data_IF_920610181120
#
_entry.id   IF_920610181120
#
_cell.length_a   1.000
_cell.length_b   1.000
_cell.length_c   1.000
_cell.angle_alpha   90.00
_cell.angle_beta   90.00
_cell.angle_gamma   90.00
#
_symmetry.space_group_name_H-M   'P 1'
#
loop_
_entity.id
_entity.type
_entity.pdbx_description
1 polymer ?
#
# COMPACT_ATOMS: atom_id res chain seq x y z
N UNK A 1 -13.81 -14.50 18.77
CA UNK A 1 -13.67 -14.16 17.77
C UNK A 1 -14.75 -13.08 17.25
N UNK A 2 -14.59 -11.80 16.60
CA UNK A 2 -15.67 -10.84 16.09
C UNK A 2 -15.81 -11.32 14.91
N UNK A 3 -16.67 -11.32 14.32
CA UNK A 3 -17.53 -11.81 13.11
C UNK A 3 -16.98 -10.65 12.06
N UNK A 4 -16.48 -10.77 11.00
CA UNK A 4 -15.59 -9.91 9.73
C UNK A 4 -17.48 -9.37 8.93
N UNK A 5 -16.86 -7.73 9.20
CA UNK A 5 -17.77 -6.44 8.60
C UNK A 5 -18.02 -7.09 6.83
N UNK A 6 -17.22 -7.36 6.27
CA UNK A 6 -17.29 -7.76 4.85
C UNK A 6 -16.57 -8.87 5.15
N UNK A 7 -16.70 -9.92 4.17
CA UNK A 7 -16.09 -11.45 3.63
C UNK A 7 -16.43 -11.43 2.41
N UNK A 8 -15.33 -11.44 1.93
CA UNK A 8 -15.60 -12.16 -0.09
C UNK A 8 -14.45 -13.93 0.04
N UNK A 9 -14.87 -14.06 -1.05
CA UNK A 9 -14.55 -15.58 -1.06
C UNK A 9 -14.95 -16.08 -2.30
N UNK A 10 -13.46 -16.49 -2.69
CA UNK A 10 -12.62 -17.18 -4.12
C UNK A 10 -13.52 -16.27 -5.85
N UNK A 11 -13.49 -14.95 -4.86
CA UNK A 11 -13.99 -13.90 -6.17
C UNK A 11 -13.28 -14.10 -7.41
N UNK A 12 -14.04 -14.60 -9.08
CA UNK A 12 -13.41 -14.44 -10.10
C UNK A 12 -13.54 -13.72 -10.63
N UNK A 13 -13.21 -13.38 -11.82
CA UNK A 13 -13.84 -11.95 -12.78
C UNK A 13 -12.91 -12.34 -13.62
N UNK A 14 -13.02 -12.40 -15.45
CA UNK A 14 -12.93 -12.31 -16.80
C UNK A 14 -13.58 -11.22 -17.56
N UNK A 15 -12.69 -10.66 -17.73
CA UNK A 15 -13.01 -10.10 -19.65
C UNK A 15 -12.45 -10.83 -20.63
N UNK A 16 -13.38 -10.93 -21.92
CA UNK A 16 -12.56 -11.18 -22.86
C UNK A 16 -12.01 -12.30 -23.20
N UNK A 17 -12.33 -13.00 -21.88
CA UNK A 17 -10.87 -14.18 -21.55
C UNK A 17 -10.13 -14.17 -21.16
N UNK A 18 -9.61 -13.00 -20.36
CA UNK A 18 -8.50 -12.66 -19.92
C UNK A 18 -9.21 -12.75 -18.41
N UNK A 19 -8.67 -13.45 -17.56
CA UNK A 19 -8.48 -13.02 -15.96
C UNK A 19 -8.37 -11.67 -15.17
N UNK A 20 -8.70 -11.25 -14.78
CA UNK A 20 -8.70 -9.95 -14.11
C UNK A 20 -8.92 -9.80 -12.26
N UNK A 21 -10.04 -10.71 -11.85
CA UNK A 21 -9.38 -11.68 -10.61
C UNK A 21 -9.46 -12.71 -10.47
N UNK A 22 -8.34 -13.70 -10.21
CA UNK A 22 -8.46 -14.97 -9.57
C UNK A 22 -8.36 -14.91 -8.60
N UNK A 23 -9.70 -16.25 -7.96
CA UNK A 23 -9.43 -16.24 -6.70
C UNK A 23 -9.61 -15.81 -5.45
N UNK A 24 -9.27 -14.36 -5.48
CA UNK A 24 -9.55 -13.52 -4.19
C UNK A 24 -10.67 -13.51 -3.15
N UNK A 25 -9.77 -13.75 -2.54
CA UNK A 25 -10.64 -13.63 -0.49
C UNK A 25 -9.86 -12.77 0.35
N UNK A 26 -10.60 -12.23 1.05
CA UNK A 26 -10.35 -10.79 1.72
C UNK A 26 -11.57 -11.18 3.12
N UNK A 27 -11.34 -10.68 4.04
CA UNK A 27 -11.96 -10.28 5.17
C UNK A 27 -11.93 -8.24 5.78
N UNK A 28 -12.63 -7.90 6.43
CA UNK A 28 -12.28 -6.56 6.54
C UNK A 28 -13.34 -6.64 7.98
N UNK A 29 -12.57 -6.51 9.23
CA UNK A 29 -12.94 -6.46 10.27
C UNK A 29 -14.06 -4.84 10.85
N UNK A 30 -15.08 -5.12 11.48
CA UNK A 30 -15.42 -3.86 12.00
C UNK A 30 -14.59 -2.70 12.68
N UNK A 31 -14.80 -1.42 12.28
CA UNK A 31 -14.20 -0.31 12.81
C UNK A 31 -12.50 -0.52 12.25
N UNK A 32 -11.87 -1.54 11.48
CA UNK A 32 -10.74 -2.05 10.74
C UNK A 32 -10.83 -1.23 9.38
N UNK A 33 -8.95 -0.54 8.84
CA UNK A 33 -8.80 -0.05 7.55
C UNK A 33 -7.85 -1.60 6.99
N UNK A 34 -8.18 -1.81 6.26
CA UNK A 34 -8.09 -2.84 5.19
C UNK A 34 -7.31 -1.93 4.00
N UNK A 35 -6.27 -2.57 3.46
CA UNK A 35 -6.15 -1.50 2.28
C UNK A 35 -5.61 -2.90 1.04
N UNK A 36 -6.38 -2.81 -0.10
CA UNK A 36 -5.96 -3.70 -1.32
C UNK A 36 -4.96 -2.63 -2.15
N UNK A 37 -3.49 -3.50 -1.81
CA UNK A 37 -2.56 -2.81 -2.51
C UNK A 37 -1.61 -3.34 -3.65
N UNK A 38 -1.47 -2.81 -4.52
CA UNK A 38 -0.85 -3.42 -5.82
C UNK A 38 -0.90 -2.60 -7.07
N UNK A 39 0.10 -3.08 -8.27
CA UNK A 39 0.22 -2.31 -9.04
C UNK A 39 -0.61 -1.51 -9.99
N UNK A 40 -1.31 -0.81 -10.71
CA UNK A 40 -2.25 -0.43 -11.85
C UNK A 40 -2.11 -1.60 -12.47
N UNK A 41 -3.58 -2.29 -12.70
CA UNK A 41 -4.02 -3.18 -13.67
C UNK A 41 -4.26 -4.62 -12.87
N UNK A 42 -3.70 -4.87 -11.49
CA UNK A 42 -3.84 -5.76 -11.27
C UNK A 42 -5.25 -6.72 -10.88
N UNK A 43 -6.58 -5.11 -10.29
CA UNK A 43 -7.73 -6.11 -10.80
C UNK A 43 -8.20 -5.38 -9.48
N UNK A 44 -7.56 -4.31 -8.37
CA UNK A 44 -7.85 -4.03 -7.26
C UNK A 44 -8.96 -2.96 -7.69
N UNK A 45 -9.34 -2.20 -8.04
CA UNK A 45 -10.77 -1.63 -8.61
C UNK A 45 -11.96 -2.09 -9.32
N UNK A 46 -11.82 -3.80 -10.07
CA UNK A 46 -12.39 -4.59 -10.04
C UNK A 46 -12.86 -5.17 -9.15
N UNK A 47 -12.33 -5.40 -8.14
CA UNK A 47 -12.35 -6.01 -6.79
C UNK A 47 -13.35 -5.36 -6.34
N UNK A 48 -13.03 -4.27 -6.19
CA UNK A 48 -13.93 -3.12 -5.18
C UNK A 48 -15.46 -2.70 -5.69
N UNK A 49 -15.35 -2.78 -7.25
CA UNK A 49 -16.77 -2.44 -7.99
C UNK A 49 -17.98 -4.09 -7.75
N UNK A 50 -16.93 -5.11 -7.91
CA UNK A 50 -18.02 -6.28 -7.42
C UNK A 50 -18.42 -5.97 -5.87
N UNK A 51 -17.78 -5.72 -4.98
CA UNK A 51 -18.12 -5.79 -3.62
C UNK A 51 -18.99 -4.65 -3.58
N UNK A 52 -19.21 -3.52 -4.80
CA UNK A 52 -20.32 -2.46 -4.20
C UNK A 52 -21.38 -2.54 -5.06
N UNK A 53 -21.53 -4.07 -6.02
CA UNK A 53 -22.10 -4.38 -6.67
C UNK A 53 -22.81 -3.34 -8.06
N UNK A 54 -21.64 -2.95 -8.34
CA UNK A 54 -21.64 -2.24 -9.46
C UNK A 54 -20.90 -3.08 -10.80
N UNK A 55 -20.50 -4.13 -10.84
CA UNK A 55 -19.67 -5.31 -11.40
C UNK A 55 -19.93 -6.74 -11.01
N UNK A 56 -20.63 -7.36 -11.73
CA UNK A 56 -20.66 -9.01 -11.35
C UNK A 56 -19.40 -9.45 -11.52
N UNK A 57 -19.21 -10.43 -10.26
CA UNK A 57 -18.02 -11.84 -10.53
C UNK A 57 -18.67 -12.72 -11.53
N UNK A 58 -17.79 -13.55 -11.84
CA UNK A 58 -18.06 -14.82 -12.62
C UNK A 58 -18.51 -16.55 -11.50
N UNK A 59 -17.44 -16.01 -10.17
CA UNK A 59 -18.05 -16.75 -9.16
C UNK A 59 -17.05 -16.20 -7.76
N UNK A 60 -17.55 -16.97 -6.89
CA UNK A 60 -17.34 -16.80 -5.26
C UNK A 60 -18.52 -16.31 -4.82
N UNK A 61 -18.59 -15.48 -3.56
CA UNK A 61 -19.35 -15.17 -2.81
C UNK A 61 -18.83 -14.02 -1.81
N UNK A 62 -19.85 -12.73 -1.74
CA UNK A 62 -19.48 -11.82 -1.21
C UNK A 62 -20.64 -11.83 0.22
N UNK A 63 -20.22 -11.46 2.04
CA UNK A 63 -21.19 -11.32 2.93
C UNK A 63 -21.24 -9.90 3.64
N UNK A 64 -21.77 -9.07 4.11
CA UNK A 64 -21.87 -8.39 4.52
C UNK A 64 -22.59 -8.52 6.30
N UNK A 65 -21.93 -8.18 7.28
CA UNK A 65 -22.35 -8.65 8.27
C UNK A 65 -23.19 -9.95 8.27
N UNK A 66 -22.04 -11.05 7.77
CA UNK A 66 -22.79 -12.59 7.52
C UNK A 66 -23.78 -12.92 6.84
N UNK A 67 -24.58 -11.92 5.76
CA UNK A 67 -25.32 -12.09 5.31
C UNK A 67 -24.74 -12.07 3.70
N UNK A 68 -25.61 -12.81 3.07
CA UNK A 68 -24.87 -13.13 1.26
C UNK A 68 -25.61 -11.85 0.80
N UNK A 69 -24.78 -11.69 -0.08
CA UNK A 69 -24.99 -9.95 -0.74
C UNK A 69 -24.87 -10.62 -2.11
N UNK A 70 -24.12 -11.09 -2.43
CA UNK A 70 -23.82 -11.69 -3.61
C UNK A 70 -23.38 -13.31 -3.88
N UNK A 71 -23.59 -14.02 -5.01
CA UNK A 71 -23.09 -14.62 -4.96
C UNK A 71 -23.63 -15.06 -6.47
N UNK A 72 -23.33 -16.65 -7.54
CA UNK A 72 -23.66 -16.50 -8.84
C UNK A 72 -25.49 -16.54 -9.34
N UNK A 73 -26.30 -16.94 -8.01
CA UNK A 73 -27.71 -16.38 -7.98
C UNK A 73 -27.80 -15.46 -7.54
N UNK A 74 -28.09 -15.39 -6.67
CA UNK A 74 -28.27 -14.20 -5.48
C UNK A 74 -27.55 -12.98 -5.65
N UNK A 75 -28.03 -11.78 -5.86
CA UNK A 75 -27.72 -10.57 -6.03
C UNK A 75 -28.47 -9.19 -5.00
N UNK A 76 -27.39 -8.82 -4.24
CA UNK A 76 -28.17 -7.41 -3.50
C UNK A 76 -27.82 -6.69 -4.44
N UNK A 77 -28.55 -5.74 -5.08
CA UNK A 77 -28.42 -4.65 -5.89
C UNK A 77 -27.46 -3.12 -4.79
N UNK A 78 -26.84 -2.26 -5.58
CA UNK A 78 -25.95 -1.79 -4.83
C UNK A 78 -26.39 -0.69 -3.55
N UNK A 79 -27.71 -0.25 -4.08
CA UNK A 79 -27.97 0.37 -2.52
C UNK A 79 -28.98 -0.43 -1.05
N UNK A 80 -29.09 -1.63 -1.56
CA UNK A 80 -29.70 -2.62 -0.59
C UNK A 80 -28.21 -2.91 0.07
N UNK A 81 -26.82 -3.10 0.31
CA UNK A 81 -25.69 -3.68 0.61
C UNK A 81 -25.21 -3.19 1.95
N UNK A 82 -25.64 -1.82 2.17
CA UNK A 82 -25.43 -0.81 3.23
C UNK A 82 -23.75 -0.45 3.29
N UNK A 83 -23.51 -0.49 1.94
CA UNK A 83 -21.76 0.15 1.27
C UNK A 83 -21.90 1.65 0.96
N UNK A 84 -20.90 2.19 1.19
CA UNK A 84 -20.58 3.86 1.34
C UNK A 84 -19.34 3.57 -0.40
N UNK A 85 -19.78 4.34 -1.53
CA UNK A 85 -18.56 4.23 -2.36
C UNK A 85 -17.79 5.33 -2.09
N UNK A 86 -16.66 5.57 -2.46
CA UNK A 86 -15.66 7.06 -2.99
C UNK A 86 -14.86 6.36 -4.35
N UNK A 87 -15.71 7.17 -5.05
CA UNK A 87 -14.60 6.92 -6.31
C UNK A 87 -13.68 7.57 -6.62
N UNK A 88 -12.77 7.22 -7.54
CA UNK A 88 -11.41 7.91 -7.62
C UNK A 88 -11.52 9.84 -8.15
N UNK A 89 -12.57 9.96 -8.98
CA UNK A 89 -12.81 11.10 -9.52
C UNK A 89 -13.57 12.07 -8.63
N UNK A 90 -14.15 11.17 -7.76
CA UNK A 90 -15.34 11.98 -6.47
C UNK A 90 -16.81 12.00 -6.78
N UNK A 91 -16.45 11.66 -8.44
CA UNK A 91 -18.24 12.13 -8.67
C UNK A 91 -19.16 12.72 -8.31
N UNK A 92 -18.99 14.03 -7.86
CA UNK A 92 -19.61 15.44 -7.29
C UNK A 92 -20.58 15.26 -8.07
N UNK A 93 -21.87 15.50 -8.09
CA UNK A 93 -22.75 16.58 -8.93
C UNK A 93 -22.72 17.51 -9.27
N UNK A 94 -22.00 17.83 -10.40
CA UNK A 94 -21.71 19.16 -10.44
C UNK A 94 -22.63 20.33 -10.33
N UNK A 95 -24.03 19.85 -10.61
CA UNK A 95 -25.79 20.71 -10.79
C UNK A 95 -25.97 20.93 -8.99
N UNK A 96 -25.44 20.01 -8.42
CA UNK A 96 -25.94 20.42 -6.83
C UNK A 96 -24.84 20.90 -6.09
N UNK A 97 -25.88 22.12 -5.12
CA UNK A 97 -24.60 22.38 -3.58
C UNK A 97 -23.88 21.15 -2.99
N UNK A 98 -22.74 21.73 -2.15
CA UNK A 98 -21.79 20.54 -1.55
C UNK A 98 -23.06 20.06 -0.17
N UNK A 99 -24.40 21.04 0.21
CA UNK A 99 -25.32 20.35 1.06
C UNK A 99 -26.25 19.36 0.44
N UNK A 100 -26.37 19.44 -0.84
CA UNK A 100 -27.59 18.82 -2.22
C UNK A 100 -26.64 17.44 -2.41
N UNK A 101 -25.37 17.54 -2.35
CA UNK A 101 -24.41 16.21 -2.51
C UNK A 101 -24.46 15.51 -1.72
N UNK A 102 -24.05 15.67 -0.16
CA UNK A 102 -24.13 15.04 0.96
C UNK A 102 -25.49 14.66 1.00
N UNK A 103 -26.67 15.20 0.81
CA UNK A 103 -28.30 15.16 1.09
C UNK A 103 -28.87 13.77 0.06
N UNK A 104 -28.13 13.51 -1.17
CA UNK A 104 -28.00 12.96 -1.60
C UNK A 104 -28.61 11.69 -2.19
N UNK A 105 -27.80 10.68 -0.96
CA UNK A 105 -28.15 9.66 -0.44
C UNK A 105 -29.10 8.88 0.55
N UNK A 106 -29.54 10.59 0.85
CA UNK A 106 -30.74 10.37 2.28
C UNK A 106 -31.98 9.87 1.66
N UNK A 107 -32.68 9.32 2.47
CA UNK A 107 -34.48 9.02 2.16
C UNK A 107 -34.99 10.51 2.66
N UNK A 108 -35.41 11.32 2.13
CA UNK A 108 -36.26 12.83 2.86
C UNK A 108 -36.92 11.97 3.95
N UNK A 109 -36.78 12.90 4.98
CA UNK A 109 -37.01 12.98 6.36
C UNK A 109 -36.57 13.97 6.96
N UNK A 110 -37.52 14.44 8.66
CA UNK A 110 -36.85 15.20 9.26
C UNK A 110 -35.62 15.62 9.61
N UNK A 111 -34.81 14.41 9.75
CA UNK A 111 -33.24 14.44 9.96
C UNK A 111 -32.20 14.69 9.12
N UNK A 112 -32.70 15.18 8.05
CA UNK A 112 -31.77 14.81 6.35
C UNK A 112 -31.13 16.32 6.62
N UNK A 113 -31.51 17.75 7.30
CA UNK A 113 -30.91 18.46 7.57
C UNK A 113 -29.51 18.58 8.73
N UNK A 114 -29.68 17.76 9.51
CA UNK A 114 -29.58 17.28 10.63
C UNK A 114 -27.91 16.60 10.60
N UNK A 115 -28.33 15.93 9.83
CA UNK A 115 -27.32 14.90 9.05
C UNK A 115 -26.65 15.49 8.43
N UNK A 116 -26.44 16.45 7.58
CA UNK A 116 -26.09 17.16 6.71
C UNK A 116 -24.61 17.80 7.32
N UNK A 117 -25.54 18.51 8.09
CA UNK A 117 -24.95 19.52 8.92
C UNK A 117 -23.55 18.87 9.89
N UNK A 118 -24.20 17.68 10.72
CA UNK A 118 -23.17 16.65 11.50
C UNK A 118 -21.99 16.48 10.62
N UNK A 119 -21.86 16.29 9.16
CA UNK A 119 -21.31 15.51 8.48
C UNK A 119 -20.52 16.64 7.86
N UNK A 120 -20.89 18.04 7.29
CA UNK A 120 -20.06 19.18 6.80
C UNK A 120 -19.40 19.48 7.93
N UNK A 121 -19.76 19.21 9.31
CA UNK A 121 -18.97 20.27 10.55
C UNK A 121 -18.00 19.10 10.61
N UNK A 122 -18.04 17.68 10.59
CA UNK A 122 -16.87 16.68 10.78
C UNK A 122 -15.91 16.88 9.84
N UNK A 123 -16.12 16.93 8.69
CA UNK A 123 -15.31 17.52 7.53
C UNK A 123 -14.55 18.88 7.29
N UNK A 124 -14.89 19.39 8.37
CA UNK A 124 -14.97 20.83 8.35
C UNK A 124 -15.50 21.72 6.98
N UNK A 125 -16.57 21.53 6.46
CA UNK A 125 -16.80 22.46 4.84
C UNK A 125 -18.29 22.85 5.16
N UNK A 126 -18.74 22.95 6.27
CA UNK A 126 -20.06 23.59 7.14
C UNK A 126 -20.39 25.04 5.90
N UNK A 127 -19.33 25.85 6.27
CA UNK A 127 -19.35 27.21 5.43
C UNK A 127 -19.66 27.57 4.36
N UNK A 128 -19.73 26.09 3.45
CA UNK A 128 -19.25 25.66 1.70
C UNK A 128 -20.81 25.31 1.46
N UNK A 129 -21.79 25.04 2.52
CA UNK A 129 -23.01 24.22 2.01
C UNK A 129 -23.82 24.74 1.00
N UNK A 130 -23.80 25.73 0.84
CA UNK A 130 -24.19 26.36 -0.75
C UNK A 130 -23.50 26.29 -1.97
N UNK A 131 -22.39 26.11 -1.63
CA UNK A 131 -21.43 26.44 -3.09
C UNK A 131 -21.46 25.37 -3.61
N UNK A 132 -20.81 25.04 -4.71
CA UNK A 132 -20.79 24.28 -6.06
C UNK A 132 -19.24 23.52 -5.95
N UNK A 133 -19.44 22.03 -7.03
CA UNK A 133 -18.43 21.79 -6.56
C UNK A 133 -17.28 22.65 -7.66
N UNK A 134 -17.21 23.13 -8.29
CA UNK A 134 -16.32 23.30 -9.19
C UNK A 134 -15.92 24.71 -8.88
N UNK A 135 -16.57 25.28 -7.68
CA UNK A 135 -15.99 26.54 -6.54
C UNK A 135 -14.85 25.77 -5.57
N UNK A 136 -14.66 24.61 -5.56
CA UNK A 136 -13.72 24.04 -4.40
C UNK A 136 -12.55 23.62 -5.15
N UNK A 137 -11.73 23.52 -4.21
CA UNK A 137 -10.33 22.82 -4.03
C UNK A 137 -10.54 20.96 -4.72
N UNK A 138 -9.51 20.39 -4.74
CA UNK A 138 -9.47 18.78 -5.06
C UNK A 138 -9.68 18.19 -3.27
N UNK A 139 -9.05 18.92 -2.74
CA UNK A 139 -9.02 18.27 -1.31
C UNK A 139 -10.41 18.57 -0.45
N UNK A 140 -11.17 19.80 -0.95
CA UNK A 140 -12.38 20.54 -0.71
C UNK A 140 -13.58 19.36 -1.13
N UNK A 141 -13.07 19.31 -2.65
CA UNK A 141 -14.41 17.77 -3.40
C UNK A 141 -14.34 16.90 -2.75
N UNK A 142 -12.73 16.31 -2.19
CA UNK A 142 -13.00 14.48 -1.35
C UNK A 142 -13.43 14.43 0.26
N UNK A 143 -13.71 15.83 0.78
CA UNK A 143 -14.19 16.09 2.32
C UNK A 143 -15.62 16.21 1.62
N UNK A 144 -15.77 16.62 0.90
CA UNK A 144 -17.50 16.54 0.03
C UNK A 144 -18.39 15.04 0.14
N UNK A 145 -17.22 14.70 -1.22
CA UNK A 145 -17.61 12.93 -1.41
C UNK A 145 -17.12 12.42 -0.48
N UNK A 146 -16.08 12.02 0.59
CA UNK A 146 -16.29 11.35 1.87
C UNK A 146 -18.00 11.87 3.17
N UNK A 147 -18.14 12.61 3.14
CA UNK A 147 -19.47 12.96 3.84
C UNK A 147 -20.69 13.05 2.91
N UNK A 148 -20.85 12.51 1.80
CA UNK A 148 -21.89 12.56 0.86
C UNK A 148 -21.92 10.48 0.56
N UNK A 149 -20.81 9.83 0.98
CA UNK A 149 -20.65 8.28 1.23
C UNK A 149 -21.13 7.58 2.42
N UNK A 150 -20.50 8.93 3.18
CA UNK A 150 -20.80 8.41 4.87
C UNK A 150 -22.35 9.07 4.94
N UNK A 151 -23.20 9.65 4.57
CA UNK A 151 -24.46 10.29 5.27
C UNK A 151 -25.52 9.40 5.52
N UNK A 152 -25.60 7.89 4.59
CA UNK A 152 -26.30 6.86 4.84
C UNK A 152 -25.94 5.92 5.90
N UNK A 153 -24.97 6.14 6.76
CA UNK A 153 -24.53 5.37 7.67
C UNK A 153 -24.25 3.80 7.19
N UNK A 154 -22.89 3.79 6.33
CA UNK A 154 -22.61 2.73 6.04
C UNK A 154 -21.97 2.02 6.57
N UNK A 155 -22.08 0.27 6.78
CA UNK A 155 -21.46 -0.49 7.69
C UNK A 155 -19.93 -0.56 6.63
N UNK A 156 -19.57 -0.74 5.68
CA UNK A 156 -18.44 -0.50 4.79
C UNK A 156 -18.57 0.35 3.82
N UNK A 157 -17.19 1.22 3.91
CA UNK A 157 -16.47 2.21 3.10
C UNK A 157 -15.91 1.68 2.22
N UNK A 158 -16.14 1.88 0.46
CA UNK A 158 -14.91 1.40 -0.19
C UNK A 158 -14.31 2.66 -0.97
N UNK A 159 -12.96 2.72 -0.69
CA UNK A 159 -12.31 3.99 -1.09
C UNK A 159 -11.74 3.17 -2.18
N UNK A 160 -11.83 3.82 -3.61
CA UNK A 160 -10.62 3.87 -4.54
C UNK A 160 -9.94 4.79 -4.86
N UNK A 161 -9.02 4.82 -4.92
CA UNK A 161 -7.54 5.93 -4.78
C UNK A 161 -7.88 7.16 -4.40
N UNK A 162 -8.68 7.30 -3.16
CA UNK A 162 -8.94 8.44 -2.64
C UNK A 162 -8.66 9.60 -2.86
N UNK A 163 -6.58 9.50 -2.32
CA UNK A 163 -5.91 10.65 -2.49
C UNK A 163 -5.16 10.57 -3.52
N UNK A 164 -5.07 10.36 -4.84
CA UNK A 164 -4.40 10.20 -5.80
C UNK A 164 -4.50 11.78 -6.61
N UNK A 165 -5.26 12.44 -6.71
CA UNK A 165 -5.51 13.63 -7.07
C UNK A 165 -5.23 14.75 -6.70
N UNK A 166 -4.44 14.65 -5.06
CA UNK A 166 -4.00 15.50 -4.33
C UNK A 166 -2.87 15.85 -4.05
N UNK A 167 -2.16 17.40 -4.09
CA UNK A 167 -1.02 17.70 -3.68
C UNK A 167 -0.08 17.16 -2.35
N UNK A 168 1.45 16.55 -2.86
CA UNK A 168 1.81 15.78 -1.96
C UNK A 168 1.86 16.73 -0.49
N UNK A 169 1.87 18.12 -0.13
CA UNK A 169 1.75 18.42 0.93
C UNK A 169 0.19 18.17 1.51
N UNK A 170 -0.82 18.58 1.13
CA UNK A 170 -2.14 18.14 1.68
C UNK A 170 -2.49 17.31 1.85
N UNK A 171 -1.60 16.06 1.34
CA UNK A 171 -2.27 14.74 1.31
C UNK A 171 -1.86 13.67 2.44
N UNK A 172 -1.27 14.71 3.52
CA UNK A 172 -0.56 13.66 4.62
C UNK A 172 -2.00 13.97 5.52
N UNK A 173 -1.88 15.36 6.27
CA UNK A 173 -3.69 16.01 6.73
C UNK A 173 -4.64 15.51 6.24
N UNK A 174 -5.18 15.57 4.61
CA UNK A 174 -6.25 15.16 4.60
C UNK A 174 -6.18 13.70 4.71
N UNK A 175 -5.10 12.31 4.59
CA UNK A 175 -5.44 11.16 5.14
C UNK A 175 -6.07 11.04 6.51
N UNK A 176 -4.98 12.03 7.18
CA UNK A 176 -5.33 11.66 8.86
C UNK A 176 -6.81 11.93 9.21
N UNK A 177 -7.18 13.11 8.46
CA UNK A 177 -8.92 13.50 8.80
C UNK A 177 -9.85 12.85 7.96
N UNK A 178 -9.57 11.94 7.21
CA UNK A 178 -10.27 11.00 6.84
C UNK A 178 -10.11 9.68 7.84
N UNK A 179 -9.06 9.64 8.67
CA UNK A 179 -9.23 8.56 9.04
C UNK A 179 -10.10 8.91 10.21
N UNK A 180 -9.84 10.10 11.27
CA UNK A 180 -10.65 10.40 12.16
C UNK A 180 -11.73 10.48 11.91
N UNK A 181 -12.20 10.44 11.08
CA UNK A 181 -14.17 10.65 10.41
C UNK A 181 -14.52 9.10 10.30
N UNK A 182 -13.88 8.40 9.70
CA UNK A 182 -13.76 7.00 9.74
C UNK A 182 -13.96 6.45 10.81
N UNK A 183 -13.05 6.53 11.56
CA UNK A 183 -13.27 5.75 12.86
C UNK A 183 -14.28 6.29 13.92
N UNK A 184 -13.97 7.47 14.04
CA UNK A 184 -15.56 8.21 14.45
C UNK A 184 -17.36 7.79 14.04
N UNK A 185 -17.34 7.07 13.07
CA UNK A 185 -18.27 6.80 12.71
C UNK A 185 -18.13 5.00 12.44
N UNK A 186 -17.49 4.49 12.99
CA UNK A 186 -17.14 3.26 13.22
C UNK A 186 -17.61 2.20 12.27
N UNK A 187 -17.05 2.98 11.40
CA UNK A 187 -17.18 2.41 9.65
C UNK A 187 -15.95 1.59 9.24
N UNK A 188 -15.98 -0.18 9.12
CA UNK A 188 -15.29 -0.91 8.29
C UNK A 188 -14.85 -0.49 6.84
N UNK A 189 -14.00 -0.10 6.79
CA UNK A 189 -13.02 0.31 5.33
C UNK A 189 -12.20 0.07 4.66
N UNK A 190 -12.38 -0.69 3.11
CA UNK A 190 -11.54 -1.05 2.25
C UNK A 190 -10.97 0.07 1.54
N UNK A 191 -9.63 0.23 1.28
CA UNK A 191 -9.28 1.15 0.59
C UNK A 191 -8.56 0.19 -0.53
N UNK A 192 -8.42 1.11 -1.50
CA UNK A 192 -7.71 0.58 -2.88
C UNK A 192 -6.73 1.62 -3.25
N UNK A 193 -5.51 1.48 -3.05
CA UNK A 193 -4.27 2.50 -3.91
C UNK A 193 -3.21 1.38 -4.48
N UNK A 194 -2.23 2.19 -5.29
CA UNK A 194 -1.02 1.55 -5.49
C UNK A 194 0.22 2.01 -5.24
N UNK A 195 -0.19 3.28 -4.01
CA UNK A 195 1.12 3.87 -3.55
C UNK A 195 1.26 3.07 -2.23
N UNK A 196 2.80 2.79 -1.46
CA UNK A 196 3.17 1.49 -0.67
C UNK A 196 2.67 2.22 0.44
N UNK A 197 3.13 3.71 0.80
CA UNK A 197 3.38 4.68 1.66
C UNK A 197 1.72 4.51 2.25
N UNK A 198 1.10 5.27 1.16
CA UNK A 198 -0.14 5.45 1.84
C UNK A 198 -0.64 4.41 2.90
N UNK A 199 -0.88 3.00 2.17
CA UNK A 199 -1.17 1.55 2.56
C UNK A 199 -0.43 1.62 4.21
N UNK A 200 1.05 1.66 4.16
CA UNK A 200 1.55 1.85 5.25
C UNK A 200 1.48 2.66 6.16
N UNK A 201 0.83 3.64 6.08
CA UNK A 201 0.40 4.94 7.33
C UNK A 201 -1.13 4.80 7.32
N UNK A 202 -1.97 3.90 6.90
CA UNK A 202 -3.33 4.14 7.16
C UNK A 202 -4.31 2.53 7.55
N UNK A 203 -3.47 1.81 7.13
CA UNK A 203 -4.13 0.51 6.71
C UNK A 203 -3.91 -0.40 8.46
N UNK A 204 -4.35 -0.97 9.00
CA UNK A 204 -4.40 -1.77 10.22
C UNK A 204 -3.85 -3.60 9.49
N UNK A 205 -4.54 -3.44 8.37
CA UNK A 205 -3.80 -4.90 7.46
C UNK A 205 -4.18 -4.34 5.47
N UNK A 206 -3.00 -4.77 5.06
CA UNK A 206 -2.61 -4.85 3.58
C UNK A 206 -2.89 -6.20 3.14
N UNK A 207 -3.62 -6.32 2.32
CA UNK A 207 -3.65 -7.66 1.14
C UNK A 207 -2.65 -7.24 -0.09
N UNK A 208 -1.67 -7.52 -0.50
CA UNK A 208 -1.13 -7.24 -1.57
C UNK A 208 -1.42 -8.17 -2.70
N UNK A 209 -1.74 -7.43 -3.91
CA UNK A 209 -2.47 -7.63 -5.04
C UNK A 209 -1.36 -7.74 -6.08
N UNK A 210 -1.53 -8.75 -7.18
CA UNK A 210 -0.57 -8.69 -8.02
C UNK A 210 -1.13 -10.07 -8.77
N UNK A 211 -1.35 -9.49 -10.18
CA UNK A 211 -1.61 -10.51 -11.43
C UNK A 211 -3.20 -11.07 -11.15
N UNK A 212 -4.04 -10.23 -10.71
CA UNK A 212 -5.26 -11.16 -10.16
C UNK A 212 -5.31 -11.49 -8.75
N UNK A 213 -4.44 -12.12 -8.02
CA UNK A 213 -4.10 -12.66 -6.96
C UNK A 213 -3.87 -12.15 -5.76
N UNK A 214 -4.28 -11.86 -4.78
CA UNK A 214 -3.29 -11.57 -3.25
C UNK A 214 -2.62 -12.16 -3.28
N UNK A 215 -1.09 -11.85 -3.21
CA UNK A 215 -0.20 -12.48 -3.09
C UNK A 215 0.42 -13.11 -1.55
N UNK A 216 0.36 -11.62 -0.50
CA UNK A 216 0.65 -11.81 0.25
C UNK A 216 0.07 -11.04 1.15
N UNK A 217 -0.75 -11.31 2.63
CA UNK A 217 -1.83 -10.43 3.50
C UNK A 217 -1.23 -10.15 5.16
N UNK A 218 -1.40 -9.13 6.03
CA UNK A 218 -0.80 -8.83 7.22
C UNK A 218 -1.12 -7.40 7.15
N UNK A 219 -0.35 -7.46 8.91
CA UNK A 219 -0.08 -5.79 9.46
C UNK A 219 1.12 -5.04 8.73
N UNK A 220 1.00 -3.86 8.35
CA UNK A 220 1.73 -3.02 7.17
C UNK A 220 3.42 -3.64 7.67
N UNK A 221 3.77 -3.62 8.97
CA UNK A 221 4.69 -3.97 9.73
C UNK A 221 5.58 -5.24 9.21
N UNK A 222 4.28 -6.37 8.92
CA UNK A 222 5.11 -7.80 8.92
C UNK A 222 4.75 -8.07 7.22
N UNK A 223 4.40 -7.01 6.58
CA UNK A 223 4.36 -7.56 4.79
C UNK A 223 6.14 -6.25 4.39
N UNK A 224 6.36 -5.48 4.92
CA UNK A 224 7.56 -4.95 4.81
C UNK A 224 8.29 -5.76 5.25
N UNK A 225 8.67 -6.30 6.92
CA UNK A 225 9.66 -6.57 7.46
C UNK A 225 10.14 -8.03 6.60
N UNK A 226 8.63 -8.97 6.14
CA UNK A 226 8.81 -10.50 5.86
C UNK A 226 7.72 -10.27 4.36
N UNK A 227 8.53 -9.94 3.67
CA UNK A 227 7.96 -9.99 2.30
C UNK A 227 8.21 -11.56 1.43
N UNK A 228 6.88 -12.06 0.92
CA UNK A 228 6.90 -13.28 0.29
C UNK A 228 7.97 -13.77 -0.55
N UNK A 229 8.32 -12.52 -1.50
CA UNK A 229 9.34 -12.87 -2.61
C UNK A 229 9.91 -11.18 -2.43
N UNK A 230 10.87 -11.46 -3.66
CA UNK A 230 11.89 -10.45 -4.84
C UNK A 230 10.54 -9.33 -5.02
N UNK A 231 9.35 -9.28 -5.67
CA UNK A 231 8.42 -8.40 -6.47
C UNK A 231 8.14 -8.03 -5.52
N UNK A 232 7.49 -8.37 -4.16
CA UNK A 232 6.88 -7.68 -2.99
C UNK A 232 7.98 -6.98 -2.12
N UNK A 233 8.91 -7.44 -1.98
CA UNK A 233 10.07 -6.51 -1.61
C UNK A 233 10.40 -5.27 -2.75
N UNK A 234 10.75 -5.51 -3.71
CA UNK A 234 10.49 -4.45 -4.47
C UNK A 234 9.65 -3.25 -4.54
N UNK A 235 8.43 -4.22 -4.41
CA UNK A 235 7.28 -3.20 -4.80
C UNK A 235 7.28 -1.77 -3.33
N UNK A 236 7.59 -2.24 -1.91
CA UNK A 236 7.64 -1.02 -0.97
C UNK A 236 8.61 -0.49 -1.27
N UNK A 237 9.97 -0.97 -1.29
CA UNK A 237 11.26 -0.20 -1.52
C UNK A 237 11.98 -0.06 -2.82
N UNK A 238 12.96 0.77 -3.11
CA UNK A 238 14.59 0.71 -3.97
C UNK A 238 14.86 -0.96 -2.87
N UNK A 239 15.78 -1.78 -4.00
CA UNK A 239 16.44 -2.85 -3.17
C UNK A 239 17.22 -2.98 -4.05
N UNK A 240 18.60 -3.45 -3.50
CA UNK A 240 19.62 -4.06 -3.91
C UNK A 240 19.50 -5.52 -4.03
N UNK A 241 20.16 -6.18 -5.01
CA UNK A 241 20.21 -7.65 -5.45
C UNK A 241 21.19 -8.41 -5.48
N UNK A 242 21.96 -9.56 -4.54
CA UNK A 242 23.48 -9.83 -4.89
C UNK A 242 23.14 -11.34 -4.81
N UNK A 243 23.75 -12.02 -5.55
CA UNK A 243 23.54 -13.01 -6.68
C UNK A 243 24.34 -13.74 -5.48
N UNK A 244 23.76 -15.34 -5.44
CA UNK A 244 24.44 -16.52 -4.59
C UNK A 244 23.88 -17.95 -5.18
N UNK A 245 24.70 -18.69 -4.73
CA UNK A 245 24.16 -20.43 -4.58
C UNK A 245 24.11 -20.76 -3.42
N UNK A 246 23.42 -21.60 -2.98
CA UNK A 246 23.56 -22.38 -1.62
C UNK A 246 24.41 -23.68 -1.91
N UNK A 247 24.75 -23.51 -0.32
CA UNK A 247 25.99 -24.57 -0.54
C UNK A 247 25.84 -24.89 1.13
N UNK A 248 24.79 -26.28 1.86
CA UNK A 248 25.03 -26.30 3.42
C UNK A 248 23.99 -25.57 3.84
N UNK A 249 22.79 -24.94 3.44
CA UNK A 249 21.98 -24.01 4.30
C UNK A 249 22.58 -22.48 4.32
N UNK A 250 23.86 -22.37 3.43
CA UNK A 250 24.28 -20.75 3.63
C UNK A 250 24.68 -20.60 2.18
N UNK A 251 25.09 -19.35 1.67
CA UNK A 251 25.18 -18.77 0.87
C UNK A 251 26.53 -17.94 0.89
N UNK A 252 27.61 -18.05 -0.17
CA UNK A 252 28.74 -17.48 0.29
C UNK A 252 28.63 -16.06 -0.76
N UNK A 253 29.03 -14.56 -0.47
CA UNK A 253 29.05 -13.15 -1.17
C UNK A 253 30.20 -12.97 -0.41
N UNK A 254 30.87 -11.82 -1.47
CA UNK A 254 31.91 -11.07 -1.17
C UNK A 254 31.45 -10.18 0.46
N UNK A 255 30.35 -10.05 0.80
CA UNK A 255 29.67 -9.59 2.47
C UNK A 255 29.70 -10.81 3.01
N UNK A 256 30.69 -11.82 2.94
CA UNK A 256 30.34 -12.72 3.61
C UNK A 256 29.30 -13.65 3.26
N UNK A 257 28.88 -14.59 4.61
CA UNK A 257 27.77 -16.16 3.90
C UNK A 257 26.50 -14.92 4.74
N UNK A 258 25.31 -15.77 4.48
CA UNK A 258 24.14 -15.59 4.44
C UNK A 258 23.00 -16.87 4.65
N UNK A 259 22.33 -17.08 5.49
CA UNK A 259 21.55 -18.22 6.05
C UNK A 259 20.48 -18.25 5.06
N UNK A 260 20.31 -19.56 4.07
CA UNK A 260 18.87 -20.08 2.99
C UNK A 260 18.66 -21.12 3.60
N UNK A 261 17.61 -21.19 5.05
CA UNK A 261 17.33 -22.24 5.12
C UNK A 261 15.97 -22.65 4.50
N UNK A 262 16.17 -24.15 4.40
CA UNK A 262 14.98 -24.92 3.72
C UNK A 262 15.50 -24.87 2.09
N UNK A 263 16.39 -23.95 1.52
CA UNK A 263 16.75 -23.77 0.07
C UNK A 263 17.68 -24.95 -0.26
N UNK A 264 17.34 -25.58 -1.52
CA UNK A 264 18.39 -26.79 -1.37
C UNK A 264 19.68 -26.59 -1.47
N UNK A 265 20.88 -27.04 -1.67
CA UNK A 265 22.03 -27.13 -1.96
C UNK A 265 21.91 -27.16 -3.97
N UNK A 266 23.05 -26.07 -4.29
CA UNK A 266 23.22 -25.90 -5.38
C UNK A 266 21.85 -24.72 -6.35
N UNK A 267 20.79 -24.68 -5.28
CA UNK A 267 19.97 -23.51 -5.91
C UNK A 267 20.82 -22.23 -5.92
N UNK A 268 20.57 -21.16 -6.86
CA UNK A 268 20.63 -20.07 -7.18
C UNK A 268 19.79 -19.58 -6.22
N UNK A 269 19.65 -18.13 -5.76
CA UNK A 269 19.35 -17.18 -4.58
C UNK A 269 19.34 -15.86 -5.03
N UNK A 270 18.64 -14.75 -4.65
CA UNK A 270 18.63 -13.43 -5.02
C UNK A 270 18.45 -13.05 -2.98
N UNK A 271 19.60 -12.38 -2.32
CA UNK A 271 20.06 -11.96 -1.55
C UNK A 271 19.66 -10.29 -1.67
N UNK A 272 18.33 -10.09 -0.95
CA UNK A 272 17.96 -8.67 -1.15
C UNK A 272 18.27 -7.87 -0.24
N UNK A 273 18.44 -6.73 -0.25
CA UNK A 273 19.07 -5.63 0.76
C UNK A 273 18.22 -4.27 0.36
N UNK A 274 17.85 -3.47 0.96
CA UNK A 274 17.31 -2.07 1.25
C UNK A 274 18.40 -1.21 1.28
N UNK A 275 18.36 -0.21 0.65
CA UNK A 275 19.28 0.74 0.47
C UNK A 275 19.94 1.25 2.26
N UNK A 276 18.67 1.28 2.72
CA UNK A 276 19.28 2.24 4.11
C UNK A 276 19.34 1.13 5.40
N UNK A 277 19.90 -0.22 4.79
CA UNK A 277 20.20 -1.32 5.56
C UNK A 277 21.71 -1.74 5.03
N UNK A 278 22.31 -0.77 4.02
CA UNK A 278 23.89 -1.11 3.92
C UNK A 278 24.81 0.23 4.69
N UNK A 279 25.68 -0.15 5.32
CA UNK A 279 26.24 0.57 5.90
C UNK A 279 27.67 1.13 5.48
N UNK A 280 27.77 2.70 5.70
CA UNK A 280 29.32 3.10 4.51
C UNK A 280 30.59 2.99 5.82
N UNK A 281 31.52 2.78 5.71
CA UNK A 281 32.74 3.34 6.31
C UNK A 281 33.81 3.69 5.24
N UNK A 282 35.00 4.27 5.80
CA UNK A 282 36.14 5.08 5.31
C UNK A 282 37.12 3.89 4.85
N UNK A 283 37.76 3.93 3.75
CA UNK A 283 38.80 3.64 3.37
C UNK A 283 39.94 3.94 4.26
N UNK A 284 40.81 3.48 4.82
CA UNK A 284 41.72 3.32 6.03
C UNK A 284 42.59 3.49 5.58
N UNK A 285 43.23 3.68 4.46
CA UNK A 285 44.86 3.24 3.94
C UNK A 285 44.70 2.10 3.13
N UNK A 286 43.72 1.39 3.09
CA UNK A 286 43.39 -0.19 2.23
C UNK A 286 42.68 -1.12 3.09
N UNK A 287 42.92 0.13 4.40
CA UNK A 287 42.34 -1.49 5.81
C UNK A 287 40.96 -0.68 6.02
N UNK A 288 39.95 -2.08 5.65
CA UNK A 288 38.31 -1.72 6.07
C UNK A 288 37.85 -1.87 7.59
N UNK A 289 36.93 -2.25 7.59
CA UNK A 289 36.43 -2.62 9.42
C UNK A 289 36.65 -3.91 9.18
N UNK A 290 36.42 -3.97 10.44
CA UNK A 290 36.80 -5.81 10.77
C UNK A 290 35.03 -6.12 11.13
N UNK A 291 35.13 -7.40 10.23
CA UNK A 291 33.68 -7.91 10.15
C UNK A 291 32.89 -8.41 11.52
N UNK A 292 31.87 -8.06 11.65
CA UNK A 292 30.96 -8.14 13.16
C UNK A 292 29.96 -9.24 12.41
N UNK A 293 29.03 -10.17 13.40
CA UNK A 293 28.08 -10.90 12.95
C UNK A 293 26.87 -10.69 12.78
N UNK A 294 26.76 -9.01 13.20
CA UNK A 294 26.22 -8.42 12.59
C UNK A 294 26.03 -7.95 11.20
N UNK A 295 27.00 -7.13 10.78
CA UNK A 295 27.43 -6.42 9.27
C UNK A 295 28.39 -7.18 8.62
N UNK A 296 28.41 -8.83 8.93
CA UNK A 296 29.04 -9.40 7.78
C UNK A 296 30.34 -8.64 7.06
N UNK A 297 31.17 -9.52 6.25
CA UNK A 297 32.01 -8.96 5.54
C UNK A 297 32.31 -7.69 4.88
N UNK A 298 33.60 -6.52 4.98
CA UNK A 298 32.93 -5.68 4.39
C UNK A 298 33.75 -5.90 3.24
N UNK A 299 33.22 -5.37 1.54
CA UNK A 299 33.28 -5.43 0.59
C UNK A 299 34.14 -3.98 0.11
N UNK A 300 35.05 -3.68 -0.45
CA UNK A 300 35.54 -2.71 -1.27
C UNK A 300 34.86 -1.92 -2.23
N UNK A 301 34.73 -0.96 -2.57
CA UNK A 301 34.23 -0.14 -3.28
C UNK A 301 34.48 1.30 -4.01
N UNK A 302 34.28 1.48 -5.27
CA UNK A 302 34.06 3.23 -5.14
C UNK A 302 32.92 4.12 -5.32
N UNK A 303 32.61 5.28 -5.07
CA UNK A 303 31.65 5.69 -4.93
C UNK A 303 31.46 6.38 -7.26
N UNK A 304 30.43 5.94 -7.13
CA UNK A 304 30.04 6.09 -8.78
C UNK A 304 29.44 7.86 -8.61
N UNK A 305 28.29 7.82 -7.81
CA UNK A 305 27.69 8.65 -7.47
C UNK A 305 27.00 9.12 -6.35
N UNK A 306 26.72 10.40 -5.77
CA UNK A 306 26.04 10.89 -4.64
C UNK A 306 24.89 11.99 -4.87
N UNK A 307 23.67 12.05 -4.55
CA UNK A 307 22.84 12.88 -5.01
C UNK A 307 22.33 13.45 -3.27
N UNK A 308 22.07 14.24 -3.05
CA UNK A 308 21.27 14.92 -1.94
C UNK A 308 19.48 15.01 -2.40
N UNK A 309 18.86 14.24 -1.64
CA UNK A 309 17.39 14.52 -1.98
C UNK A 309 16.35 14.80 -0.88
N UNK A 310 16.92 15.81 0.16
CA UNK A 310 16.27 16.52 1.44
C UNK A 310 16.68 15.64 2.73
N UNK A 311 15.76 15.05 3.33
CA UNK A 311 16.51 14.60 4.39
C UNK A 311 17.35 13.39 4.02
N UNK A 312 17.86 12.97 3.06
CA UNK A 312 19.13 12.13 3.33
C UNK A 312 20.08 12.32 1.58
N UNK A 313 20.79 11.54 1.76
CA UNK A 313 21.59 11.52 0.59
C UNK A 313 21.41 10.19 -0.37
N UNK A 314 21.96 9.73 -1.02
CA UNK A 314 21.17 8.43 -2.05
C UNK A 314 22.73 8.45 -3.09
N UNK A 315 23.54 7.34 -2.65
CA UNK A 315 25.01 7.41 -3.15
C UNK A 315 25.06 5.93 -3.85
N UNK A 316 25.51 5.86 -5.21
CA UNK A 316 25.41 4.77 -5.86
C UNK A 316 27.29 4.34 -5.73
N UNK A 317 27.51 2.71 -5.22
CA UNK A 317 29.02 2.21 -5.18
C UNK A 317 28.65 1.14 -6.14
N UNK A 318 30.14 1.13 -6.96
CA UNK A 318 30.66 0.15 -8.02
C UNK A 318 31.42 -0.50 -6.78
N UNK A 319 31.08 -1.61 -6.83
CA UNK A 319 32.16 -2.71 -6.27
C UNK A 319 33.30 -3.01 -7.33
N UNK A 320 34.29 -3.22 -6.06
CA UNK A 320 35.71 -3.71 -6.83
C UNK A 320 35.57 -5.18 -7.48
N UNK A 321 34.96 -6.18 -6.71
CA UNK A 321 35.07 -7.41 -6.62
C UNK A 321 34.15 -7.92 -8.38
N UNK A 322 33.42 -7.21 -8.70
CA UNK A 322 32.40 -7.87 -9.76
C UNK A 322 31.83 -6.11 -11.10
N UNK A 323 32.26 -5.66 -10.27
CA UNK A 323 31.76 -4.07 -10.94
C UNK A 323 30.04 -3.89 -11.02
N UNK A 324 29.19 -4.39 -9.83
CA UNK A 324 28.72 -4.49 -9.74
C UNK A 324 27.71 -2.76 -8.95
N UNK A 325 26.60 -2.54 -9.20
CA UNK A 325 26.15 -0.98 -8.89
C UNK A 325 24.99 -1.43 -7.30
N UNK A 326 25.78 -1.21 -6.02
CA UNK A 326 24.47 -0.87 -5.09
C UNK A 326 24.46 0.55 -4.92
N UNK A 327 23.27 0.81 -4.53
CA UNK A 327 22.87 1.99 -4.08
C UNK A 327 22.43 1.99 -2.26
N UNK A 328 23.29 2.65 -1.76
CA UNK A 328 22.75 3.24 -0.19
C UNK A 328 21.91 4.40 0.08
N UNK A 329 21.02 4.70 1.14
CA UNK A 329 20.27 5.77 1.66
C UNK A 329 21.00 6.19 3.09
N UNK A 330 21.52 7.02 2.87
CA UNK A 330 22.54 7.74 4.27
C UNK A 330 21.61 8.58 4.34
N UNK A 331 21.23 8.93 6.35
CA UNK A 331 20.72 10.27 6.50
C UNK A 331 21.40 10.76 6.90
N UNK A 332 20.98 12.39 6.45
CA UNK A 332 21.78 14.16 6.46
C UNK A 332 22.53 13.94 5.15
N UNK A 333 23.81 15.05 5.25
CA UNK A 333 24.30 14.91 3.75
C UNK A 333 25.77 14.25 3.67
N UNK A 334 25.49 13.07 2.81
CA UNK A 334 26.83 12.51 2.77
C UNK A 334 26.97 12.68 1.04
N UNK A 335 27.93 13.37 0.88
CA UNK A 335 28.15 13.64 -0.78
C UNK A 335 29.90 13.64 -0.97
N UNK A 336 30.19 12.12 -0.92
CA UNK A 336 31.65 11.96 -1.54
C UNK A 336 31.65 11.81 -2.91
N UNK A 337 32.69 12.73 -3.13
CA UNK A 337 33.40 12.91 -4.78
C UNK A 337 33.02 11.37 -5.59
N UNK A 338 32.70 11.10 -6.94
CA UNK A 338 33.35 10.39 -7.87
C UNK A 338 34.50 9.80 -7.82
N UNK A 339 35.11 8.62 -7.48
CA UNK A 339 36.07 7.72 -7.28
C UNK A 339 36.80 7.82 -6.00
N UNK A 340 36.01 7.90 -4.63
CA UNK A 340 36.34 7.81 -3.53
C UNK A 340 36.24 6.42 -3.27
N UNK A 341 37.16 6.20 -2.16
CA UNK A 341 37.51 4.15 -2.53
C UNK A 341 36.89 4.29 -0.83
N UNK A 342 35.28 3.44 -0.71
CA UNK A 342 34.99 3.53 0.94
C UNK A 342 34.43 1.71 0.72
N UNK A 343 34.23 1.04 2.01
CA UNK A 343 33.49 -0.04 2.12
C UNK A 343 32.24 -0.32 2.53
N UNK A 344 31.93 -1.05 2.23
CA UNK A 344 30.35 -1.28 2.15
C UNK A 344 30.23 -2.57 3.15
N UNK A 345 29.01 -2.39 4.27
CA UNK A 345 28.82 -3.59 4.96
C UNK A 345 27.29 -3.82 4.79
N UNK A 346 26.87 -4.86 4.83
CA UNK A 346 25.38 -5.48 4.45
C UNK A 346 24.91 -5.70 6.52
N UNK A 347 23.67 -5.16 6.60
CA UNK A 347 23.35 -5.97 7.93
C UNK A 347 22.39 -7.25 7.88
N UNK A 348 23.35 -8.57 8.37
CA UNK A 348 22.22 -9.52 7.56
C UNK A 348 20.95 -9.83 8.46
N UNK A 349 20.88 -9.25 9.60
CA UNK A 349 19.51 -9.28 10.13
C UNK A 349 18.19 -8.28 9.21
N UNK A 350 19.01 -8.02 8.68
CA UNK A 350 17.94 -7.27 7.85
C UNK A 350 17.55 -7.64 6.18
N UNK A 351 18.27 -8.60 6.17
CA UNK A 351 18.18 -9.34 4.42
C UNK A 351 16.76 -10.44 4.23
N UNK A 352 17.09 -9.90 3.20
CA UNK A 352 16.06 -11.41 2.67
C UNK A 352 16.49 -12.38 1.29
N UNK A 353 16.50 -13.57 1.49
CA UNK A 353 17.01 -14.31 0.70
C UNK A 353 15.80 -15.30 -0.42
N UNK A 354 15.55 -15.01 -1.57
CA UNK A 354 14.44 -15.61 -2.00
C UNK A 354 15.06 -16.58 -3.09
N UNK A 355 15.00 -18.03 -3.96
CA UNK A 355 14.92 -18.78 -4.55
C UNK A 355 14.73 -18.40 -6.06
N UNK A 356 15.95 -18.37 -7.15
CA UNK A 356 15.89 -17.52 -7.91
C UNK A 356 14.98 -18.36 -9.38
#
# INVERSE_FOLDING_TARGET
MQAPRLEIKNIVKSFGGRQVVDDVSLQVMPGQVTCLLGPSGCGKSTTLRIIAGVEMQDTGTIHVDGQLVCDTIHRVPPEGRSIGLMFQDFALFPHLSVGQNVAFGLRKGRDVGARVQELLNKVGMARYIDDYPHQLSGGEQQRVALARALAPRPRIMLMDEPFSGLDDRLRDDIRDETLEVLKGEGTAVLLVTHEPGEAMRMADEIALMRDGKIVQQGAPYNIYNTPVDLKSAAFFSDINVIRGEVKVALTETPFGQFLAPGVPDGTAVDIVIRPQHLKIDFDRDGRGPNPTAVDGTPARCVVERARFVGASSLVEFRMDHDGSVLKATVPSVFLPKPGTPLWLMIRRDRCFVFPH
#
